data_IF_706327170627
#
_entry.id   IF_706327170627
#
_cell.length_a   1.000
_cell.length_b   1.000
_cell.length_c   1.000
_cell.angle_alpha   90.00
_cell.angle_beta   90.00
_cell.angle_gamma   90.00
#
_symmetry.space_group_name_H-M   'P 1'
#
loop_
_entity.id
_entity.type
_entity.pdbx_description
1 polymer ?
#
# COMPACT_ATOMS: atom_id res chain seq x y z
N UNK A 1 28.56 -18.08 12.19
CA UNK A 1 29.67 -17.89 11.32
C UNK A 1 28.49 -16.91 10.84
N UNK A 2 29.17 -16.11 9.49
CA UNK A 2 28.22 -15.35 8.65
C UNK A 2 28.94 -15.24 7.68
N UNK A 3 28.16 -15.54 5.99
CA UNK A 3 28.73 -15.72 4.86
C UNK A 3 27.85 -14.56 4.17
N UNK A 4 28.68 -14.02 3.26
CA UNK A 4 28.00 -12.46 2.38
C UNK A 4 27.40 -13.49 1.27
N UNK A 5 26.28 -12.98 1.39
CA UNK A 5 25.34 -13.47 -0.41
C UNK A 5 25.71 -12.70 -1.59
N UNK A 6 25.44 -13.33 -2.97
CA UNK A 6 25.58 -12.78 -3.66
C UNK A 6 23.99 -12.33 -4.26
N UNK A 7 23.76 -11.60 -5.41
CA UNK A 7 22.37 -11.48 -5.54
C UNK A 7 21.77 -12.83 -6.20
N UNK A 8 22.61 -13.48 -6.59
CA UNK A 8 21.90 -14.47 -7.26
C UNK A 8 21.95 -15.79 -6.50
N UNK A 9 22.18 -15.58 -5.45
CA UNK A 9 22.01 -16.80 -3.69
C UNK A 9 20.56 -16.09 -3.17
N UNK A 10 20.13 -14.50 -3.02
CA UNK A 10 19.09 -13.89 -2.90
C UNK A 10 17.80 -13.95 -3.08
N UNK A 11 16.40 -14.58 -2.31
CA UNK A 11 15.09 -14.30 -3.10
C UNK A 11 15.05 -13.29 -3.46
N UNK A 12 14.03 -13.00 -4.20
CA UNK A 12 13.68 -12.31 -4.50
C UNK A 12 13.16 -11.17 -3.63
N UNK A 13 13.56 -9.78 -4.06
CA UNK A 13 12.57 -8.31 -3.12
C UNK A 13 11.57 -8.62 -2.91
N UNK A 14 10.88 -7.94 -1.79
CA UNK A 14 8.95 -7.97 -1.88
C UNK A 14 9.03 -6.61 -3.10
N UNK A 15 7.93 -6.46 -3.60
CA UNK A 15 6.83 -4.97 -4.27
C UNK A 15 7.43 -3.72 -3.21
N UNK A 16 8.44 -2.92 -3.76
CA UNK A 16 8.57 -1.72 -3.14
C UNK A 16 9.95 -2.02 -2.33
N UNK A 17 10.35 -2.62 -1.92
CA UNK A 17 11.70 -3.26 -1.38
C UNK A 17 12.94 -2.90 -1.70
N UNK A 18 13.58 -1.89 -1.60
CA UNK A 18 15.42 -1.70 -1.88
C UNK A 18 15.99 -2.33 -0.60
N UNK A 19 16.93 -3.17 -1.38
CA UNK A 19 18.00 -3.52 -0.42
C UNK A 19 19.32 -2.56 -0.46
N UNK A 20 19.88 -2.35 0.69
CA UNK A 20 20.47 -1.53 1.26
C UNK A 20 21.79 -2.11 1.93
N UNK A 21 22.09 -3.82 1.92
CA UNK A 21 23.40 -3.99 2.40
C UNK A 21 24.72 -3.78 1.69
N UNK A 22 25.17 -3.70 2.47
CA UNK A 22 26.57 -3.19 2.80
C UNK A 22 27.71 -4.23 2.61
N UNK A 23 28.96 -4.95 1.58
CA UNK A 23 29.86 -5.90 1.71
C UNK A 23 28.69 -7.06 0.79
N UNK A 24 28.05 -6.69 0.20
CA UNK A 24 27.05 -7.78 -0.47
C UNK A 24 25.43 -7.34 -0.61
N UNK A 25 24.74 -8.65 -1.25
CA UNK A 25 23.25 -8.36 -1.38
C UNK A 25 22.60 -8.43 0.39
N UNK A 26 23.53 -9.53 0.56
CA UNK A 26 22.54 -10.12 1.96
C UNK A 26 23.75 -10.84 2.54
N UNK A 27 22.98 -10.98 4.08
CA UNK A 27 24.29 -12.10 4.70
C UNK A 27 23.50 -13.33 5.23
N UNK A 28 24.28 -14.26 5.06
CA UNK A 28 23.40 -15.61 5.62
C UNK A 28 24.13 -15.86 7.09
N UNK A 29 23.18 -16.20 8.17
CA UNK A 29 23.94 -17.01 9.09
C UNK A 29 23.84 -18.28 9.64
N UNK A 30 24.98 -18.49 9.62
CA UNK A 30 24.89 -19.95 10.29
C UNK A 30 25.07 -20.59 11.95
N UNK A 31 24.85 -21.80 12.13
CA UNK A 31 23.70 -22.53 11.51
C UNK A 31 22.43 -22.05 10.76
N UNK A 32 22.30 -22.39 9.62
CA UNK A 32 20.92 -21.85 9.29
C UNK A 32 19.74 -22.50 9.79
N UNK A 33 18.77 -22.21 10.47
CA UNK A 33 17.54 -22.76 11.01
C UNK A 33 18.12 -23.00 12.18
N UNK A 34 19.01 -22.27 12.69
CA UNK A 34 18.77 -22.32 14.15
C UNK A 34 17.73 -21.26 14.89
N UNK A 35 17.15 -22.31 16.07
CA UNK A 35 16.12 -21.05 17.02
C UNK A 35 17.02 -20.90 18.41
N UNK A 36 16.22 -19.63 18.62
CA UNK A 36 16.39 -18.97 20.30
C UNK A 36 15.90 -19.17 20.75
N UNK A 37 16.17 -19.52 22.11
CA UNK A 37 15.28 -19.16 23.30
C UNK A 37 14.52 -17.96 23.37
N UNK A 38 13.54 -17.59 23.75
CA UNK A 38 12.97 -16.35 24.26
C UNK A 38 13.64 -15.18 24.54
N UNK A 39 15.06 -15.21 24.64
CA UNK A 39 15.86 -13.70 24.59
C UNK A 39 16.70 -13.41 23.03
N UNK A 40 16.50 -14.62 22.24
CA UNK A 40 16.82 -14.16 21.11
C UNK A 40 18.28 -13.66 20.95
N UNK A 41 18.67 -13.90 19.51
CA UNK A 41 19.74 -13.02 19.13
C UNK A 41 20.04 -11.54 18.60
N UNK A 42 20.72 -11.01 19.08
CA UNK A 42 20.82 -9.69 18.34
C UNK A 42 21.90 -9.58 16.95
N UNK A 43 21.64 -9.42 16.18
CA UNK A 43 22.63 -9.33 14.66
C UNK A 43 22.98 -7.91 14.46
N UNK A 44 24.17 -7.60 14.13
CA UNK A 44 24.12 -6.05 13.91
C UNK A 44 24.66 -6.08 12.11
N UNK A 45 24.05 -5.38 11.14
CA UNK A 45 24.24 -5.79 9.77
C UNK A 45 24.06 -4.30 9.46
N UNK A 46 25.50 -4.05 8.22
CA UNK A 46 26.03 -2.91 7.33
C UNK A 46 24.78 -2.49 6.72
N UNK A 47 24.96 -1.71 6.30
CA UNK A 47 24.10 -0.51 5.20
C UNK A 47 24.79 0.43 4.99
N UNK A 48 24.56 0.57 3.11
CA UNK A 48 25.57 1.26 2.30
C UNK A 48 24.69 2.49 1.96
N UNK A 49 25.26 3.70 2.42
CA UNK A 49 24.15 4.56 2.54
C UNK A 49 23.66 5.38 1.13
N UNK A 50 25.38 5.16 -0.27
CA UNK A 50 24.77 5.30 -1.46
C UNK A 50 23.53 4.69 -1.83
N UNK A 51 23.13 3.76 -1.59
CA UNK A 51 21.88 2.57 -2.08
C UNK A 51 20.44 3.03 -1.36
N UNK A 52 20.59 4.03 -0.28
CA UNK A 52 19.04 4.79 0.02
C UNK A 52 18.39 5.42 -1.18
N UNK A 53 17.30 5.33 -0.95
CA UNK A 53 16.39 5.72 -2.10
C UNK A 53 16.51 7.52 -1.45
N UNK A 54 15.70 8.32 -2.68
CA UNK A 54 15.77 9.53 -2.78
C UNK A 54 14.28 9.80 -1.82
N UNK A 55 14.49 10.27 -0.10
CA UNK A 55 13.37 10.86 0.06
C UNK A 55 13.24 10.62 1.44
N UNK A 56 14.55 8.98 1.59
CA UNK A 56 14.20 8.18 2.62
C UNK A 56 15.13 8.25 3.43
N UNK A 57 15.87 8.38 4.94
CA UNK A 57 16.90 8.18 5.32
C UNK A 57 17.07 7.09 6.26
N UNK A 58 18.23 6.61 6.83
CA UNK A 58 18.99 5.85 7.82
C UNK A 58 17.82 5.15 9.23
N UNK A 59 17.28 6.25 9.07
CA UNK A 59 15.94 5.92 10.27
C UNK A 59 14.90 4.87 9.71
N UNK A 60 15.05 5.11 8.25
CA UNK A 60 13.77 4.09 7.46
C UNK A 60 14.48 2.58 7.32
N UNK A 61 15.55 2.32 7.14
CA UNK A 61 16.24 1.47 7.11
C UNK A 61 15.67 -0.02 8.16
N UNK A 62 15.57 -0.87 8.35
CA UNK A 62 15.06 -2.17 8.96
C UNK A 62 15.48 -3.54 8.27
N UNK A 63 16.08 -4.51 9.48
CA UNK A 63 16.72 -5.56 8.73
C UNK A 63 15.26 -6.40 8.39
N UNK A 64 15.49 -7.62 7.39
CA UNK A 64 14.61 -8.14 6.85
C UNK A 64 15.41 -9.67 6.72
N UNK A 65 14.27 -10.61 7.05
CA UNK A 65 14.37 -11.93 7.25
C UNK A 65 14.02 -12.72 6.02
N UNK A 66 14.12 -13.71 5.04
CA UNK A 66 13.72 -14.06 4.37
C UNK A 66 12.99 -15.31 5.03
N UNK A 67 11.22 -15.59 5.03
CA UNK A 67 10.57 -16.60 5.80
C UNK A 67 10.45 -17.61 4.38
N UNK A 68 10.95 -18.66 4.64
CA UNK A 68 10.70 -19.76 3.78
C UNK A 68 9.34 -20.38 3.54
N UNK A 69 8.15 -20.31 4.12
CA UNK A 69 6.70 -20.57 4.63
C UNK A 69 6.01 -19.34 3.60
N UNK A 70 6.14 -18.66 3.79
CA UNK A 70 5.14 -17.40 3.26
C UNK A 70 5.56 -17.26 2.24
N UNK A 71 7.34 -17.36 2.00
CA UNK A 71 7.80 -16.74 0.52
C UNK A 71 7.98 -14.97 0.67
N UNK A 72 8.23 -14.44 1.70
CA UNK A 72 8.07 -13.03 1.93
C UNK A 72 9.06 -12.48 3.38
N UNK A 73 9.64 -11.37 2.61
CA UNK A 73 10.48 -10.38 3.33
C UNK A 73 9.51 -10.04 5.01
N UNK A 74 10.55 -10.54 5.88
CA UNK A 74 9.70 -10.43 7.41
C UNK A 74 10.61 -9.40 8.02
N UNK A 75 10.30 -8.29 8.53
CA UNK A 75 10.94 -7.47 9.66
C UNK A 75 11.38 -7.88 10.73
N UNK A 76 12.68 -7.62 11.04
CA UNK A 76 12.97 -7.72 12.35
C UNK A 76 12.80 -6.79 13.67
N UNK A 77 12.70 -7.03 14.92
CA UNK A 77 12.28 -5.47 15.92
C UNK A 77 14.00 -5.30 15.70
N UNK A 78 13.49 -3.91 15.11
CA UNK A 78 14.61 -3.08 15.07
C UNK A 78 15.14 -2.20 16.58
N UNK A 79 16.40 -2.60 17.35
CA UNK A 79 16.93 -2.34 18.47
C UNK A 79 17.48 -0.89 18.39
N UNK A 80 18.74 -0.24 17.37
CA UNK A 80 18.61 1.04 16.92
C UNK A 80 19.47 1.08 15.76
N UNK A 81 19.47 1.69 15.06
CA UNK A 81 20.03 2.10 14.18
C UNK A 81 21.52 3.22 14.56
N UNK A 82 22.89 2.33 13.88
CA UNK A 82 23.78 3.10 14.45
C UNK A 82 25.09 3.87 13.71
N UNK A 83 24.33 5.01 13.35
CA UNK A 83 24.67 5.54 12.34
C UNK A 83 26.11 6.32 12.20
N UNK A 84 27.34 5.87 13.24
CA UNK A 84 28.52 5.96 12.80
C UNK A 84 29.34 4.57 12.54
N UNK A 85 28.50 3.74 12.90
CA UNK A 85 29.09 2.12 11.83
C UNK A 85 28.28 2.03 10.95
N UNK A 86 27.84 2.77 10.37
CA UNK A 86 26.64 2.22 9.19
C UNK A 86 25.93 1.31 9.64
N UNK A 87 25.13 0.64 10.36
CA UNK A 87 24.60 -0.62 10.57
C UNK A 87 23.28 -0.39 11.99
N UNK A 88 22.23 -1.52 11.10
CA UNK A 88 20.97 -1.89 11.76
C UNK A 88 21.50 -2.93 12.71
N UNK A 89 21.24 -2.67 14.21
CA UNK A 89 21.38 -3.63 15.24
C UNK A 89 19.66 -4.21 15.76
N UNK A 90 19.83 -5.45 14.85
CA UNK A 90 18.14 -5.80 15.37
C UNK A 90 18.06 -6.94 16.39
N UNK A 91 17.14 -7.61 16.90
CA UNK A 91 16.76 -8.65 17.54
C UNK A 91 16.54 -10.04 16.60
N UNK A 92 16.52 -11.27 16.23
CA UNK A 92 16.35 -12.19 15.44
C UNK A 92 15.50 -13.52 16.85
N UNK A 93 14.66 -14.64 16.85
CA UNK A 93 14.75 -15.70 17.67
C UNK A 93 15.30 -16.84 16.41
N UNK A 94 16.10 -16.37 15.26
CA UNK A 94 16.47 -17.60 14.42
C UNK A 94 17.23 -17.25 13.56
N UNK A 95 18.43 -18.17 13.13
CA UNK A 95 19.37 -17.58 11.83
C UNK A 95 18.89 -18.01 10.58
N UNK A 96 18.59 -17.23 9.81
CA UNK A 96 18.10 -17.24 8.33
C UNK A 96 19.23 -16.47 7.53
N UNK A 97 19.03 -16.25 5.97
CA UNK A 97 19.12 -15.17 5.10
C UNK A 97 18.34 -13.79 5.67
N UNK A 98 19.48 -12.75 6.10
CA UNK A 98 19.36 -11.47 6.17
C UNK A 98 19.58 -10.09 5.38
N UNK A 99 18.91 -9.15 5.23
CA UNK A 99 18.89 -7.88 4.47
C UNK A 99 18.90 -6.90 5.02
N UNK A 100 19.41 -5.85 4.83
CA UNK A 100 19.01 -4.46 5.51
C UNK A 100 18.26 -4.07 3.91
N UNK A 101 17.20 -3.14 4.49
CA UNK A 101 15.61 -2.53 3.56
C UNK A 101 15.33 -1.47 3.51
N UNK A 102 14.97 -0.86 2.68
CA UNK A 102 13.76 0.52 3.12
C UNK A 102 12.55 -0.23 2.22
N UNK A 103 11.45 -0.08 2.60
CA UNK A 103 10.21 -0.46 1.42
C UNK A 103 10.10 0.88 1.30
N UNK A 104 9.65 1.09 0.17
CA UNK A 104 8.94 2.29 -0.71
C UNK A 104 7.88 1.89 -0.82
N UNK A 105 6.75 3.27 0.43
CA UNK A 105 5.75 2.89 0.15
C UNK A 105 4.89 3.67 -1.48
N UNK A 106 4.24 2.74 -2.65
CA UNK A 106 3.85 3.70 -3.48
C UNK A 106 3.52 5.36 -3.14
N UNK A 107 3.67 6.37 -3.62
CA UNK A 107 3.52 7.77 -3.26
C UNK A 107 2.08 7.57 -3.68
N UNK A 108 0.79 7.60 -2.30
CA UNK A 108 0.17 7.75 -2.55
C UNK A 108 -0.75 8.95 -2.89
N UNK A 109 -1.10 8.76 -4.11
CA UNK A 109 -1.93 9.64 -4.85
C UNK A 109 -2.64 10.84 -3.65
N UNK A 110 -2.14 12.17 -3.41
CA UNK A 110 -2.44 13.11 -2.66
C UNK A 110 -4.06 12.77 -1.99
N UNK A 111 -4.65 11.53 -1.68
CA UNK A 111 -5.75 11.56 -1.25
C UNK A 111 -5.64 12.42 -0.03
N UNK A 112 -6.19 13.71 -0.55
CA UNK A 112 -6.05 15.06 1.17
C UNK A 112 -6.93 13.93 2.38
N UNK A 113 -5.88 13.92 3.51
CA UNK A 113 -5.99 12.97 4.14
C UNK A 113 -7.85 13.33 5.00
N UNK A 114 -8.74 12.27 5.10
CA UNK A 114 -9.73 12.41 5.52
C UNK A 114 -9.71 13.43 6.95
N UNK A 115 -9.99 14.67 6.72
CA UNK A 115 -10.44 15.50 8.04
C UNK A 115 -11.61 15.93 8.00
N UNK A 116 -11.71 15.11 9.64
CA UNK A 116 -12.96 15.12 9.88
C UNK A 116 -13.75 16.16 10.26
N UNK A 117 -13.16 17.47 10.08
CA UNK A 117 -13.61 18.96 9.60
C UNK A 117 -14.38 18.66 7.91
N UNK A 118 -14.06 17.93 6.96
CA UNK A 118 -14.62 17.54 5.84
C UNK A 118 -15.96 17.23 6.31
N UNK A 119 -16.13 16.44 7.29
CA UNK A 119 -18.10 16.38 7.88
C UNK A 119 -18.71 17.07 8.27
N UNK A 120 -18.31 18.36 8.48
CA UNK A 120 -19.31 19.46 8.27
C UNK A 120 -20.19 19.84 7.29
N UNK A 121 -19.32 19.93 6.40
CA UNK A 121 -19.96 20.51 5.19
C UNK A 121 -20.99 19.20 4.24
N UNK A 122 -21.06 17.78 4.86
CA UNK A 122 -22.26 16.69 4.73
C UNK A 122 -23.14 17.40 5.21
N UNK A 123 -24.26 18.40 4.68
CA UNK A 123 -25.48 18.61 5.23
C UNK A 123 -26.01 17.16 4.67
N UNK A 124 -27.18 17.01 6.13
CA UNK A 124 -27.95 15.69 6.40
C UNK A 124 -28.80 15.82 4.70
N UNK A 125 -29.00 14.63 4.06
CA UNK A 125 -29.91 14.86 3.12
C UNK A 125 -31.21 15.26 3.30
N UNK A 126 -31.86 16.81 2.87
CA UNK A 126 -33.17 17.60 3.42
C UNK A 126 -34.33 15.92 2.63
N UNK A 127 -34.91 15.73 4.12
CA UNK A 127 -35.87 14.47 3.96
C UNK A 127 -37.29 15.12 3.02
N UNK A 128 -37.00 16.50 2.48
CA UNK A 128 -38.00 17.08 1.90
C UNK A 128 -37.51 17.79 0.26
N UNK A 129 -35.75 17.34 0.08
CA UNK A 129 -35.65 17.87 -1.24
C UNK A 129 -36.35 17.26 -1.59
N UNK A 130 -37.23 17.58 -3.05
CA UNK A 130 -37.79 17.11 -3.77
C UNK A 130 -37.76 15.58 -4.52
N UNK A 131 -38.10 14.73 -3.94
CA UNK A 131 -38.06 13.48 -4.73
C UNK A 131 -38.73 14.07 -5.68
N UNK A 132 -38.41 13.83 -6.94
CA UNK A 132 -38.86 14.33 -8.55
C UNK A 132 -39.71 13.09 -8.67
N UNK A 133 -40.86 13.09 -8.37
CA UNK A 133 -42.52 12.39 -8.45
C UNK A 133 -41.75 11.80 -10.08
N UNK A 134 -42.34 10.64 -10.30
CA UNK A 134 -42.39 10.69 -11.86
C UNK A 134 -43.94 10.99 -11.71
N UNK A 135 -43.91 12.00 -12.78
CA UNK A 135 -45.40 12.60 -12.70
C UNK A 135 -46.61 11.15 -13.82
N UNK A 136 -47.85 11.32 -12.66
CA UNK A 136 -48.72 10.29 -12.69
C UNK A 136 -48.68 10.03 -14.51
N UNK A 137 -48.83 8.79 -15.55
CA UNK A 137 -49.35 8.62 -16.56
C UNK A 137 -50.43 9.41 -17.00
N UNK A 138 -50.30 10.13 -18.19
CA UNK A 138 -51.67 10.90 -18.23
C UNK A 138 -51.96 10.20 -19.59
N UNK A 139 -53.72 10.15 -19.53
CA UNK A 139 -54.63 9.83 -20.63
C UNK A 139 -54.07 10.45 -21.88
N UNK A 140 -53.92 9.54 -23.14
CA UNK A 140 -54.52 10.64 -24.10
C UNK A 140 -56.02 10.27 -24.81
N UNK A 141 -55.72 11.05 -26.14
CA UNK A 141 -56.79 11.59 -26.31
C UNK A 141 -58.05 10.11 -26.77
N UNK A 142 -56.85 9.03 -26.77
CA UNK A 142 -57.39 7.25 -27.06
C UNK A 142 -58.03 6.45 -25.84
N UNK A 143 -57.18 6.94 -24.98
CA UNK A 143 -57.50 6.60 -23.55
C UNK A 143 -56.28 5.57 -23.25
N UNK A 144 -55.32 5.91 -23.47
CA UNK A 144 -54.48 4.94 -23.21
C UNK A 144 -52.86 5.59 -21.97
N UNK A 145 -52.56 4.91 -21.50
CA UNK A 145 -51.69 6.03 -20.88
C UNK A 145 -50.36 6.07 -21.25
N UNK A 146 -49.75 6.98 -21.46
CA UNK A 146 -48.39 7.20 -22.00
C UNK A 146 -47.36 7.71 -20.72
N UNK A 147 -46.15 6.79 -20.29
CA UNK A 147 -45.34 7.34 -19.44
C UNK A 147 -44.04 7.60 -20.26
N UNK A 148 -43.49 8.78 -19.87
CA UNK A 148 -42.12 8.89 -20.73
C UNK A 148 -41.06 9.26 -19.49
N UNK A 149 -39.98 8.92 -19.09
CA UNK A 149 -38.68 8.81 -18.14
C UNK A 149 -37.64 9.39 -18.63
N UNK A 150 -36.64 10.54 -19.14
CA UNK A 150 -35.62 11.28 -19.65
C UNK A 150 -34.84 10.77 -18.23
N UNK A 151 -34.02 10.13 -18.26
CA UNK A 151 -32.58 10.29 -17.91
C UNK A 151 -31.62 11.27 -17.69
N UNK A 152 -31.11 11.80 -16.58
CA UNK A 152 -30.52 12.94 -16.65
C UNK A 152 -28.84 12.38 -16.89
N UNK A 153 -28.04 12.57 -18.14
CA UNK A 153 -27.10 12.70 -18.44
C UNK A 153 -26.13 13.39 -17.73
N UNK A 154 -24.46 12.99 -17.27
CA UNK A 154 -23.89 14.11 -17.17
C UNK A 154 -23.41 14.64 -18.45
N UNK A 155 -23.02 15.97 -18.23
CA UNK A 155 -22.73 16.74 -19.62
C UNK A 155 -21.57 15.75 -20.27
N UNK A 156 -21.49 16.17 -21.72
CA UNK A 156 -20.73 15.38 -22.15
C UNK A 156 -19.70 16.09 -23.02
N UNK A 157 -18.69 15.54 -23.38
CA UNK A 157 -17.22 16.90 -24.07
C UNK A 157 -17.60 16.70 -25.25
N UNK A 158 -17.84 18.31 -25.60
CA UNK A 158 -18.60 18.43 -27.12
C UNK A 158 -20.04 19.00 -27.43
N UNK A 159 -20.60 18.60 -26.12
CA UNK A 159 -22.29 18.77 -26.48
C UNK A 159 -22.46 17.67 -27.28
N UNK A 160 -21.76 16.23 -27.27
CA UNK A 160 -22.35 15.29 -27.85
C UNK A 160 -23.33 14.00 -26.61
N UNK A 161 -23.97 14.23 -25.42
CA UNK A 161 -24.16 13.65 -24.77
C UNK A 161 -25.40 13.10 -25.12
N UNK A 162 -25.51 11.46 -25.03
CA UNK A 162 -26.79 11.20 -25.56
C UNK A 162 -27.82 10.84 -24.75
N UNK A 163 -28.75 11.07 -25.35
CA UNK A 163 -30.57 11.17 -24.50
C UNK A 163 -30.72 9.94 -24.73
N UNK A 164 -31.19 9.22 -23.37
CA UNK A 164 -31.92 7.96 -23.09
C UNK A 164 -33.16 8.25 -22.17
N UNK A 165 -33.62 7.70 -22.72
CA UNK A 165 -35.00 7.57 -21.65
C UNK A 165 -35.71 6.01 -21.66
N UNK A 166 -36.66 6.17 -21.21
CA UNK A 166 -37.84 5.01 -20.63
C UNK A 166 -39.21 5.64 -21.67
N UNK A 167 -39.96 4.61 -22.43
CA UNK A 167 -41.57 5.36 -22.80
C UNK A 167 -41.88 3.81 -22.17
N UNK A 168 -43.21 4.23 -21.90
CA UNK A 168 -44.25 3.22 -22.27
C UNK A 168 -45.86 3.46 -22.79
N UNK A 169 -46.12 2.92 -23.78
CA UNK A 169 -47.25 3.15 -24.31
C UNK A 169 -48.50 2.36 -24.67
#
# INVERSE_FOLDING_TARGET
TMRPLREMDLPALDFGMTNVTAEGEGVRFLPHGTHFTEKGATVRLKYDRTRIPSGYTEDDIRTYYFDNDTKHWVALERVKVDKQEACVVSRTTHFTDMINGVIQAPESPETEGFAPTMMNDIKAADPTAKINLIAPPQANNRGTASLQYAFEMPPARNGMAPSLGIQYS
#
